data_IF_217632909157
#
_entry.id   IF_217632909157
#
_cell.length_a   1.000
_cell.length_b   1.000
_cell.length_c   1.000
_cell.angle_alpha   90.00
_cell.angle_beta   90.00
_cell.angle_gamma   90.00
#
_symmetry.space_group_name_H-M   'P 1'
#
loop_
_entity.id
_entity.type
_entity.pdbx_description
1 polymer ?
#
# COMPACT_ATOMS: atom_id res chain seq x y z
N UNK A 1 -6.88 2.24 11.22
CA UNK A 1 -6.70 1.30 12.88
C UNK A 1 -6.09 0.17 12.15
N UNK A 2 -6.72 -1.01 11.86
CA UNK A 2 -6.07 -2.26 11.23
C UNK A 2 -5.33 -2.41 10.12
N UNK A 3 -5.58 -1.23 9.26
CA UNK A 3 -4.16 -1.57 8.49
C UNK A 3 -2.08 -1.35 9.08
N UNK A 4 -2.65 -0.18 10.27
CA UNK A 4 -1.69 0.26 11.08
C UNK A 4 -1.08 -0.89 12.08
N UNK A 5 -1.95 -1.58 12.36
CA UNK A 5 -1.93 -2.91 13.31
C UNK A 5 -1.39 -4.03 12.22
N UNK A 6 -1.83 -4.24 11.27
CA UNK A 6 -1.22 -5.50 10.16
C UNK A 6 0.23 -4.76 9.96
N UNK A 7 0.62 -3.95 9.81
CA UNK A 7 1.77 -3.21 9.28
C UNK A 7 2.81 -3.51 10.84
N UNK A 8 2.17 -3.28 11.45
CA UNK A 8 3.30 -3.38 13.02
C UNK A 8 3.50 -4.86 12.93
N UNK A 9 2.65 -5.81 13.33
CA UNK A 9 3.01 -7.29 13.37
C UNK A 9 3.91 -7.63 12.39
N UNK A 10 3.78 -7.18 10.76
CA UNK A 10 4.65 -7.76 10.06
C UNK A 10 5.78 -7.24 10.25
N UNK A 11 6.00 -5.66 10.83
CA UNK A 11 7.36 -5.42 11.18
C UNK A 11 7.98 -6.05 12.32
N UNK A 12 7.15 -6.19 13.78
CA UNK A 12 7.35 -7.18 14.60
C UNK A 12 8.00 -8.68 14.27
N UNK A 13 7.10 -8.98 13.57
CA UNK A 13 7.95 -10.40 13.05
C UNK A 13 9.31 -10.13 12.26
N UNK A 14 9.26 -9.69 11.59
CA UNK A 14 10.41 -9.45 10.48
C UNK A 14 11.70 -8.99 11.40
N UNK A 15 11.72 -8.00 12.68
CA UNK A 15 12.40 -7.29 13.28
C UNK A 15 13.92 -8.15 13.80
N UNK A 16 13.46 -9.78 14.43
CA UNK A 16 15.05 -10.29 14.68
C UNK A 16 15.60 -10.83 13.38
N UNK A 17 14.96 -10.98 12.28
CA UNK A 17 15.46 -11.10 11.40
C UNK A 17 16.51 -10.18 10.30
N UNK A 18 15.64 -8.77 10.18
CA UNK A 18 16.25 -7.40 9.79
C UNK A 18 17.23 -6.94 10.73
N UNK A 19 17.47 -6.96 12.14
CA UNK A 19 18.59 -7.11 13.13
C UNK A 19 20.03 -7.77 12.63
N UNK A 20 19.36 -9.31 12.47
CA UNK A 20 20.60 -10.17 11.88
C UNK A 20 21.24 -9.73 10.61
N UNK A 21 20.54 -8.73 9.61
CA UNK A 21 20.77 -8.65 8.03
C UNK A 21 21.42 -6.97 8.03
N UNK A 22 21.56 -6.35 9.54
CA UNK A 22 21.35 -5.01 9.52
C UNK A 22 20.74 -4.08 8.67
N UNK A 23 19.45 -4.23 8.20
CA UNK A 23 18.53 -3.36 7.59
C UNK A 23 17.13 -2.58 8.10
N UNK A 24 17.54 -2.73 9.36
CA UNK A 24 16.90 -1.96 10.33
C UNK A 24 16.42 -0.59 9.73
N UNK A 25 15.19 -0.44 9.52
CA UNK A 25 14.73 1.40 9.46
C UNK A 25 14.56 2.19 10.94
N UNK A 26 14.74 1.50 12.01
CA UNK A 26 15.13 2.30 13.55
C UNK A 26 15.40 1.20 14.42
N UNK A 27 16.18 1.84 15.19
CA UNK A 27 16.68 0.72 16.99
C UNK A 27 15.56 -0.18 17.24
N UNK A 28 14.33 0.34 17.51
CA UNK A 28 13.12 -0.36 17.90
C UNK A 28 12.11 -0.96 16.92
N UNK A 29 12.03 -0.96 16.00
CA UNK A 29 11.54 -0.83 15.02
C UNK A 29 9.95 -0.63 14.60
N UNK A 30 10.07 0.59 15.09
CA UNK A 30 9.11 1.51 14.94
C UNK A 30 9.14 2.46 14.04
N UNK A 31 7.63 2.39 13.07
CA UNK A 31 7.56 3.21 11.84
C UNK A 31 7.65 5.07 12.51
N UNK A 32 8.85 5.43 11.36
CA UNK A 32 8.55 7.11 12.39
C UNK A 32 7.40 7.69 12.17
N UNK A 33 6.72 8.53 12.50
CA UNK A 33 5.53 9.68 12.27
C UNK A 33 5.89 10.32 11.35
N UNK A 34 6.42 10.27 10.45
CA UNK A 34 6.82 10.90 8.85
C UNK A 34 5.72 10.45 7.62
N UNK A 35 6.52 8.49 8.53
CA UNK A 35 5.90 7.59 7.50
C UNK A 35 4.27 7.16 7.33
N UNK A 36 3.63 7.13 8.63
CA UNK A 36 2.38 7.72 9.18
C UNK A 36 1.77 8.33 8.26
N UNK A 37 1.94 9.71 8.41
CA UNK A 37 1.70 10.90 8.03
C UNK A 37 1.78 10.60 6.30
N UNK A 38 2.99 9.91 5.63
CA UNK A 38 2.62 10.11 4.48
C UNK A 38 1.77 8.55 3.85
N UNK A 39 1.67 7.82 4.04
CA UNK A 39 0.45 6.63 4.22
C UNK A 39 -0.99 7.09 4.50
N UNK A 40 -1.22 8.37 5.43
CA UNK A 40 -2.33 8.29 6.05
C UNK A 40 -2.88 9.71 5.07
N UNK A 41 -2.01 10.48 4.47
CA UNK A 41 -2.61 11.91 3.89
C UNK A 41 -3.43 11.84 2.35
N UNK A 42 -3.19 10.48 1.58
CA UNK A 42 -4.06 10.30 0.62
C UNK A 42 -5.38 9.93 1.25
N UNK A 43 -5.91 8.93 1.92
CA UNK A 43 -7.05 7.96 2.27
C UNK A 43 -7.44 9.68 3.18
N UNK A 44 -7.29 10.40 4.00
CA UNK A 44 -7.32 11.84 4.44
C UNK A 44 -7.80 12.39 3.40
N UNK A 45 -7.32 12.87 1.78
CA UNK A 45 -7.82 13.50 1.11
C UNK A 45 -9.12 13.48 0.13
N UNK A 46 -8.84 12.26 -0.32
CA UNK A 46 -10.07 11.57 -0.32
C UNK A 46 -11.47 11.37 0.43
N UNK A 47 -11.45 11.25 2.04
CA UNK A 47 -12.39 11.53 2.69
C UNK A 47 -12.78 12.91 2.64
N UNK A 48 -12.10 13.55 2.43
CA UNK A 48 -12.44 15.24 2.15
C UNK A 48 -12.90 15.70 0.74
N UNK A 49 -12.36 14.93 -0.05
CA UNK A 49 -13.08 15.22 -1.29
C UNK A 49 -14.41 14.61 -1.43
N UNK A 50 -14.95 13.61 -0.94
CA UNK A 50 -16.01 12.72 -0.56
C UNK A 50 -16.91 14.07 0.28
N UNK A 51 -16.40 14.44 1.46
CA UNK A 51 -17.27 15.76 2.14
C UNK A 51 -17.21 16.53 1.49
N UNK A 52 -16.81 16.62 0.31
CA UNK A 52 -16.96 18.08 -0.55
C UNK A 52 -17.88 18.01 -1.56
N UNK A 53 -18.48 16.96 -1.63
CA UNK A 53 -19.37 16.16 -3.30
C UNK A 53 -18.71 16.22 -4.15
N UNK A 54 -17.05 16.22 -4.31
CA UNK A 54 -15.74 16.18 -5.25
C UNK A 54 -15.87 14.53 -5.92
N UNK A 55 -16.23 14.00 -5.28
CA UNK A 55 -16.55 12.25 -5.16
C UNK A 55 -18.16 11.72 -5.16
N UNK A 56 -18.06 10.77 -6.10
CA UNK A 56 -19.43 10.12 -6.31
C UNK A 56 -19.08 8.99 -4.91
N UNK A 57 -20.09 8.42 -4.18
CA UNK A 57 -19.92 7.60 -2.97
C UNK A 57 -18.95 5.79 -3.83
N UNK A 58 -19.52 5.84 -5.02
CA UNK A 58 -18.31 4.41 -4.92
C UNK A 58 -17.15 4.95 -5.31
N UNK A 59 -16.64 6.06 -6.20
CA UNK A 59 -15.44 6.93 -6.40
C UNK A 59 -14.62 7.01 -5.37
N UNK A 60 -15.35 7.08 -3.95
CA UNK A 60 -15.23 7.52 -2.36
C UNK A 60 -14.43 6.17 -1.93
N UNK A 61 -15.55 5.10 -2.53
CA UNK A 61 -15.07 4.08 -1.59
C UNK A 61 -14.10 3.29 -1.86
N UNK A 62 -14.15 3.15 -3.29
CA UNK A 62 -12.68 2.47 -4.52
C UNK A 62 -11.08 3.20 -3.83
N UNK A 63 -11.23 4.44 -4.12
CA UNK A 63 -10.20 5.49 -3.66
C UNK A 63 -9.67 5.19 -2.29
N UNK A 64 -10.10 5.27 -1.55
CA UNK A 64 -10.21 4.75 -0.17
C UNK A 64 -9.58 3.62 0.06
N UNK A 65 -10.41 2.70 -0.61
CA UNK A 65 -9.94 1.28 -0.14
C UNK A 65 -8.48 0.97 -0.96
N UNK A 66 -8.21 1.49 -1.95
CA UNK A 66 -7.31 1.44 -2.68
C UNK A 66 -6.10 2.19 -2.15
N UNK A 67 -6.36 3.31 -1.72
CA UNK A 67 -5.25 4.00 -1.11
C UNK A 67 -4.45 3.58 0.48
N UNK A 68 -5.50 2.89 1.16
CA UNK A 68 -4.92 2.15 2.59
C UNK A 68 -4.45 0.43 1.58
N UNK A 69 -5.18 -0.18 0.65
CA UNK A 69 -4.73 -1.26 0.29
C UNK A 69 -3.10 -0.67 -0.38
N UNK A 70 -2.90 0.06 -1.06
CA UNK A 70 -1.51 0.50 -1.90
C UNK A 70 -0.48 0.53 -0.19
N UNK A 71 -0.73 1.45 0.20
CA UNK A 71 0.05 1.34 1.68
C UNK A 71 0.48 -0.07 2.26
N UNK A 72 -0.39 -0.41 2.67
CA UNK A 72 -0.75 -1.75 3.14
C UNK A 72 0.41 -2.64 2.71
N UNK A 73 -0.22 -2.92 0.98
CA UNK A 73 0.65 -3.83 0.22
C UNK A 73 2.15 -3.53 -0.22
N UNK A 74 2.62 -1.82 0.07
CA UNK A 74 3.81 -1.62 -0.06
C UNK A 74 4.43 -2.16 1.12
N UNK A 75 4.24 -1.95 2.40
CA UNK A 75 4.36 -2.45 3.73
C UNK A 75 5.18 -3.86 4.03
N UNK A 76 3.61 -4.70 3.43
CA UNK A 76 4.09 -6.22 3.55
C UNK A 76 4.81 -6.47 2.20
N UNK A 77 5.23 -5.70 1.22
CA UNK A 77 6.12 -5.99 0.39
C UNK A 77 7.60 -5.86 1.22
N UNK A 78 7.64 -4.44 1.52
CA UNK A 78 8.83 -4.48 2.19
C UNK A 78 9.81 -5.07 3.17
N UNK A 79 8.72 -5.64 4.29
CA UNK A 79 8.58 -6.56 5.52
C UNK A 79 8.85 -7.78 5.00
N UNK A 80 8.35 -8.64 4.48
CA UNK A 80 8.37 -9.68 4.06
C UNK A 80 9.32 -10.12 2.28
N UNK A 81 10.08 -8.68 1.94
CA UNK A 81 10.89 -9.26 0.63
C UNK A 81 11.93 -9.05 1.42
N UNK A 82 12.28 -8.25 2.43
CA UNK A 82 13.86 -8.44 3.31
C UNK A 82 14.33 -9.33 3.41
N UNK A 83 13.33 -10.30 3.71
CA UNK A 83 13.50 -11.81 4.36
C UNK A 83 14.20 -13.03 2.66
N UNK A 84 13.83 -12.50 1.43
CA UNK A 84 14.40 -12.96 0.50
C UNK A 84 15.87 -13.02 -0.02
N UNK A 85 16.70 -14.39 -0.19
CA UNK A 85 17.87 -14.25 0.00
C UNK A 85 18.58 -13.51 -1.55
N UNK A 86 17.67 -13.38 -2.36
CA UNK A 86 18.00 -12.97 -3.81
C UNK A 86 17.34 -12.28 -4.42
N UNK A 87 16.87 -11.14 -3.79
CA UNK A 87 15.57 -9.91 -4.22
C UNK A 87 16.59 -9.22 -6.18
N UNK A 88 15.80 -9.54 -6.74
CA UNK A 88 16.40 -8.25 -7.95
C UNK A 88 15.75 -7.45 -8.25
N UNK A 89 16.35 -6.18 -8.68
CA UNK A 89 15.99 -4.77 -9.49
C UNK A 89 14.55 -4.85 -10.18
N UNK A 90 13.43 -4.12 -9.82
CA UNK A 90 12.21 -4.01 -10.65
C UNK A 90 12.81 -3.90 -11.90
N UNK A 91 13.43 -2.62 -11.97
CA UNK A 91 13.69 -2.18 -13.32
C UNK A 91 14.70 -3.08 -14.63
N UNK A 92 15.40 -3.96 -13.36
CA UNK A 92 16.49 -4.95 -14.11
C UNK A 92 16.41 -6.33 -13.68
N UNK A 93 15.45 -7.13 -14.06
CA UNK A 93 14.71 -8.47 -13.24
C UNK A 93 16.37 -8.76 -13.49
N UNK A 94 17.29 -8.90 -14.00
CA UNK A 94 18.51 -9.75 -14.33
C UNK A 94 19.68 -9.74 -13.15
N UNK A 95 19.61 -8.11 -12.54
CA UNK A 95 20.61 -7.65 -11.78
C UNK A 95 19.70 -7.99 -10.09
N UNK A 96 20.57 -9.13 -10.07
CA UNK A 96 20.19 -9.21 -8.35
C UNK A 96 20.76 -8.06 -7.44
N UNK A 97 20.13 -8.14 -6.10
CA UNK A 97 20.22 -6.63 -5.33
C UNK A 97 20.04 -7.10 -4.04
N UNK A 98 21.10 -6.59 -2.90
CA UNK A 98 20.91 -6.88 -1.37
C UNK A 98 19.90 -6.59 -0.98
N UNK A 99 19.38 -7.97 0.08
CA UNK A 99 17.76 -7.46 0.88
C UNK A 99 17.90 -5.92 1.41
N UNK A 100 16.82 -5.39 1.17
CA UNK A 100 16.40 -3.86 1.65
C UNK A 100 16.89 -2.30 0.29
N UNK A 101 17.55 -3.25 -0.25
CA UNK A 101 17.88 -2.26 -1.72
C UNK A 101 16.45 -1.62 -2.05
N UNK A 102 16.38 -0.25 -2.33
CA UNK A 102 15.17 0.48 -3.24
C UNK A 102 14.82 0.27 -3.97
N UNK A 103 13.55 -0.32 -4.46
CA UNK A 103 13.32 -1.05 -5.93
C UNK A 103 13.57 -2.73 -6.22
N UNK A 104 14.23 -2.94 -5.08
CA UNK A 104 14.22 -4.52 -4.74
C UNK A 104 13.10 -5.09 -4.84
N UNK A 105 12.30 -6.08 -5.52
CA UNK A 105 11.44 -6.94 -5.42
C UNK A 105 11.88 -8.72 -5.82
N UNK A 106 11.32 -9.03 -4.63
CA UNK A 106 11.33 -10.79 -4.68
C UNK A 106 9.77 -11.19 -4.68
N UNK A 107 9.62 -12.79 -4.85
CA UNK A 107 8.58 -13.29 -5.10
C UNK A 107 7.87 -13.20 -3.85
N UNK A 108 8.54 -13.77 -2.84
CA UNK A 108 8.13 -13.94 -1.35
C UNK A 108 7.17 -12.28 -1.26
N UNK A 109 7.78 -10.95 -1.16
CA UNK A 109 7.36 -9.89 -1.21
C UNK A 109 6.14 -9.35 -2.10
N UNK A 110 6.09 -9.70 -3.06
CA UNK A 110 5.14 -9.83 -3.98
C UNK A 110 4.38 -10.42 -4.16
N UNK A 111 4.14 -11.54 -3.40
CA UNK A 111 3.31 -12.14 -2.62
C UNK A 111 2.57 -11.79 -1.32
N UNK A 112 3.36 -11.19 -0.81
CA UNK A 112 2.58 -10.68 0.67
C UNK A 112 2.42 -9.38 0.34
N UNK A 113 2.55 -8.66 -0.73
CA UNK A 113 1.70 -7.69 -1.65
C UNK A 113 0.48 -7.73 -2.00
N UNK A 114 0.06 -8.54 -2.82
CA UNK A 114 -0.87 -9.16 -3.50
C UNK A 114 -1.56 -9.41 -2.18
N UNK A 115 -1.55 -10.91 -1.60
CA UNK A 115 -2.30 -10.82 -0.23
C UNK A 115 -2.77 -9.39 0.84
N UNK A 116 -2.21 -8.95 0.94
CA UNK A 116 -1.93 -7.42 1.56
C UNK A 116 -3.25 -6.64 1.22
N UNK A 117 -2.80 -6.22 -0.51
CA UNK A 117 -3.75 -5.33 -0.66
C UNK A 117 -5.42 -6.21 -1.09
N UNK A 118 -5.44 -7.73 -1.17
CA UNK A 118 -7.25 -8.40 -1.36
C UNK A 118 -7.18 -8.55 -0.13
N UNK A 119 -6.97 -8.76 0.77
CA UNK A 119 -7.17 -8.89 2.34
C UNK A 119 -7.25 -7.56 3.07
N UNK A 120 -6.88 -6.21 2.45
CA UNK A 120 -7.45 -5.20 3.14
C UNK A 120 -8.60 -4.88 2.28
N UNK A 121 -8.81 -5.07 0.76
CA UNK A 121 -10.45 -5.25 -0.11
C UNK A 121 -11.42 -5.40 0.90
N UNK A 122 -11.27 -7.13 0.89
CA UNK A 122 -11.97 -7.60 2.25
C UNK A 122 -12.12 -7.26 3.20
N UNK A 123 -11.42 -6.58 3.85
CA UNK A 123 -12.07 -5.89 5.32
C UNK A 123 -12.51 -4.56 5.28
N UNK A 124 -12.58 -4.03 4.15
CA UNK A 124 -12.81 -2.69 3.86
C UNK A 124 -14.14 -3.32 3.72
N UNK A 125 -14.97 -4.10 2.50
CA UNK A 125 -15.72 -4.40 1.91
C UNK A 125 -16.30 -5.33 3.75
N UNK A 126 -16.15 -5.86 4.37
CA UNK A 126 -16.69 -6.56 5.71
C UNK A 126 -16.93 -5.13 6.88
N UNK A 127 -15.72 -4.41 6.87
CA UNK A 127 -16.73 -3.33 7.59
C UNK A 127 -17.54 -2.20 6.92
N UNK A 128 -18.04 -2.34 5.65
CA UNK A 128 -18.91 -1.35 5.03
C UNK A 128 -20.20 -2.44 5.12
N UNK A 129 -19.97 -3.74 5.58
CA UNK A 129 -21.47 -4.09 4.89
C UNK A 129 -21.39 -4.70 6.25
N UNK A 130 -20.99 -4.28 7.69
CA UNK A 130 -21.39 -4.56 8.89
C UNK A 130 -21.94 -2.89 9.54
N UNK A 131 -21.59 -2.32 8.58
CA UNK A 131 -21.75 -1.10 9.27
C UNK A 131 -22.83 0.33 8.87
N UNK A 132 -23.19 0.01 7.82
CA UNK A 132 -23.78 0.85 6.74
C UNK A 132 -25.43 -0.02 6.64
N UNK A 133 -26.37 0.73 6.99
CA UNK A 133 -27.73 0.50 6.50
C UNK A 133 -28.16 0.02 5.57
N UNK A 134 -29.41 -0.96 5.55
CA UNK A 134 -29.54 -1.01 4.16
C UNK A 134 -29.66 -0.25 3.24
N UNK A 135 -30.34 0.90 3.63
CA UNK A 135 -31.01 2.56 3.06
C UNK A 135 -29.85 3.55 2.64
N UNK A 136 -28.53 2.93 2.88
CA UNK A 136 -27.28 3.71 2.24
C UNK A 136 -27.01 4.15 1.31
N UNK A 137 -26.64 5.61 0.96
CA UNK A 137 -25.89 4.95 -1.06
C UNK A 137 -25.22 4.15 -1.32
N UNK A 138 -24.27 4.05 -0.11
CA UNK A 138 -23.30 2.77 -0.19
C UNK A 138 -23.49 1.57 -0.43
N UNK A 139 -25.10 1.25 -0.05
CA UNK A 139 -25.21 -0.30 0.08
C UNK A 139 -25.87 -1.16 -1.30
N UNK A 140 -25.71 0.20 -2.40
CA UNK A 140 -25.85 -0.50 -3.52
C UNK A 140 -24.34 -0.48 -4.69
N UNK A 141 -23.64 -0.31 -4.00
CA UNK A 141 -22.14 -0.23 -4.77
C UNK A 141 -21.49 -1.44 -4.70
N UNK A 142 -21.73 -2.61 -3.49
CA UNK A 142 -21.34 -3.64 -3.08
C UNK A 142 -22.16 -4.68 -4.18
N UNK A 143 -21.31 -4.70 -5.24
CA UNK A 143 -20.58 -5.69 -6.49
C UNK A 143 -19.50 -5.90 -6.38
N UNK A 144 -18.92 -7.11 -6.45
CA UNK A 144 -18.50 -7.82 -6.33
C UNK A 144 -16.62 -7.55 -7.25
N UNK A 145 -17.25 -6.38 -8.36
CA UNK A 145 -16.25 -5.23 -8.95
C UNK A 145 -15.17 -4.47 -8.02
N UNK A 146 -16.56 -3.62 -7.18
CA UNK A 146 -15.58 -2.94 -5.85
C UNK A 146 -14.28 -3.85 -5.44
N UNK A 147 -14.33 -5.21 -4.96
CA UNK A 147 -13.23 -6.10 -4.62
C UNK A 147 -11.80 -5.92 -5.34
N UNK A 148 -12.23 -6.61 -6.68
CA UNK A 148 -11.22 -6.45 -7.66
C UNK A 148 -10.62 -5.19 -8.16
N UNK A 149 -11.40 -4.30 -7.64
CA UNK A 149 -10.88 -2.87 -8.62
C UNK A 149 -9.80 -2.24 -7.37
N UNK A 150 -10.58 -2.12 -6.23
CA UNK A 150 -9.51 -2.11 -4.89
C UNK A 150 -8.52 -3.01 -4.78
N UNK A 151 -8.61 -4.35 -4.75
CA UNK A 151 -7.42 -5.00 -4.78
C UNK A 151 -6.54 -4.54 -5.83
N UNK A 152 -6.33 -4.97 -7.18
CA UNK A 152 -5.61 -4.26 -8.16
C UNK A 152 -4.79 -3.32 -8.08
N UNK A 153 -6.06 -2.27 -7.82
CA UNK A 153 -5.12 -0.67 -7.55
C UNK A 153 -4.11 -0.95 -6.42
N UNK A 154 -5.06 -1.38 -5.48
CA UNK A 154 -3.98 -1.32 -3.97
C UNK A 154 -2.52 -2.03 -4.00
N UNK A 155 -2.44 -3.37 -4.73
CA UNK A 155 -1.38 -4.31 -5.54
C UNK A 155 -0.36 -3.66 -6.73
N UNK A 156 -0.90 -2.89 -7.50
CA UNK A 156 -0.50 -2.03 -8.31
C UNK A 156 0.27 -0.62 -8.24
N UNK A 157 -0.18 -0.42 -6.42
CA UNK A 157 0.37 0.99 -5.83
C UNK A 157 1.91 0.33 -4.94
N UNK A 158 1.84 -0.70 -4.70
CA UNK A 158 2.94 -1.13 -4.11
C UNK A 158 4.28 -1.58 -5.88
N UNK A 159 3.55 -2.10 -6.39
CA UNK A 159 4.50 -1.76 -7.58
C UNK A 159 5.17 -0.87 -8.01
N UNK A 160 4.35 0.59 -8.15
CA UNK A 160 4.59 1.75 -8.65
C UNK A 160 5.96 2.39 -7.50
N UNK A 161 5.73 1.91 -6.35
CA UNK A 161 6.50 2.47 -5.11
C UNK A 161 7.77 1.67 -5.46
N UNK A 162 7.69 0.24 -5.93
CA UNK A 162 9.03 -0.11 -5.52
C UNK A 162 9.93 0.15 -7.45
N UNK A 163 8.96 0.77 -8.24
CA UNK A 163 9.77 1.27 -9.44
C UNK A 163 10.22 2.75 -9.38
N UNK A 164 9.48 3.54 -8.37
CA UNK A 164 9.77 5.02 -8.17
C UNK A 164 11.04 4.74 -7.01
N UNK A 165 10.59 4.05 -6.18
CA UNK A 165 12.09 3.37 -4.92
C UNK A 165 13.56 3.59 -6.03
N UNK A 166 13.12 2.66 -7.14
CA UNK A 166 14.66 1.89 -8.03
C UNK A 166 14.63 3.40 -8.96
N UNK A 167 13.94 4.28 -9.12
CA UNK A 167 14.13 5.11 -10.35
C UNK A 167 14.97 6.85 -9.49
N UNK A 168 13.83 6.86 -8.05
CA UNK A 168 14.01 8.78 -8.06
C UNK A 168 14.32 8.77 -6.48
N UNK A 169 14.32 7.87 -5.79
CA UNK A 169 14.94 7.44 -4.34
C UNK A 169 16.25 7.12 -4.70
N UNK A 170 16.17 6.10 -5.35
CA UNK A 170 17.73 5.67 -5.56
C UNK A 170 18.80 7.00 -6.26
N UNK A 171 18.50 8.10 -6.52
CA UNK A 171 19.06 9.15 -7.34
C UNK A 171 19.00 9.98 -6.34
N UNK A 172 18.54 10.44 -4.99
CA UNK A 172 17.70 11.24 -3.97
C UNK A 172 17.32 12.20 -4.62
N UNK A 173 16.40 12.09 -5.53
CA UNK A 173 15.01 12.92 -5.83
C UNK A 173 14.11 12.79 -4.80
N UNK A 174 13.71 11.63 -4.69
CA UNK A 174 12.73 11.96 -3.53
C UNK A 174 13.45 10.84 -2.40
N UNK A 175 12.30 11.11 -1.51
CA UNK A 175 12.51 10.02 0.10
C UNK A 175 11.79 9.50 -0.03
N UNK A 176 12.06 8.53 0.95
CA UNK A 176 10.70 7.36 1.03
C UNK A 176 9.65 7.76 1.31
N UNK A 177 9.18 9.01 2.03
CA UNK A 177 7.92 9.36 2.45
C UNK A 177 7.44 10.18 0.90
N UNK A 178 8.26 10.62 0.18
CA UNK A 178 7.62 11.52 -0.94
C UNK A 178 7.30 10.04 -2.05
N UNK A 179 8.19 9.33 -1.83
CA UNK A 179 7.60 7.79 -2.66
C UNK A 179 6.92 7.34 -2.58
N UNK A 180 5.92 6.84 -0.96
CA UNK A 180 4.86 6.44 -0.49
C UNK A 180 4.01 7.38 -1.13
N UNK A 181 3.72 8.98 -1.07
CA UNK A 181 3.01 9.86 -1.36
C UNK A 181 2.46 9.33 -2.83
N UNK A 182 3.56 9.46 -3.53
CA UNK A 182 3.28 9.95 -5.16
C UNK A 182 2.96 8.23 -5.37
N UNK A 183 3.42 7.31 -5.12
CA UNK A 183 2.42 5.85 -5.13
C UNK A 183 0.92 5.54 -5.08
N UNK A 184 0.79 5.71 -3.54
CA UNK A 184 -0.75 5.87 -3.37
C UNK A 184 -1.73 6.85 -4.30
N UNK A 185 -0.51 7.75 -4.55
CA UNK A 185 -1.82 8.71 -5.07
C UNK A 185 -1.96 8.40 -6.48
N UNK A 186 -0.69 8.02 -7.57
CA UNK A 186 -0.85 7.33 -8.85
C UNK A 186 -2.18 6.04 -8.55
N UNK A 187 -2.06 5.29 -7.73
CA UNK A 187 -2.71 4.07 -7.01
C UNK A 187 -4.18 4.59 -7.42
N UNK A 188 -4.70 5.88 -6.39
CA UNK A 188 -5.88 6.17 -6.00
C UNK A 188 -6.22 6.80 -7.88
N UNK A 189 -5.35 7.87 -8.54
CA UNK A 189 -5.70 8.56 -9.76
C UNK A 189 -6.47 7.32 -10.51
N UNK A 190 -5.34 6.71 -10.92
CA UNK A 190 -5.84 5.30 -11.47
C UNK A 190 -7.38 4.79 -11.54
N UNK A 191 -7.43 4.30 -10.32
CA UNK A 191 -8.52 3.36 -9.85
C UNK A 191 -9.85 4.21 -10.36
N UNK A 192 -9.64 5.89 -10.22
CA UNK A 192 -10.66 6.70 -10.22
C UNK A 192 -10.80 6.92 -11.83
N UNK A 193 -9.94 6.92 -12.68
CA UNK A 193 -9.86 7.13 -14.20
C UNK A 193 -10.28 5.83 -14.79
N UNK A 194 -10.22 4.45 -13.91
CA UNK A 194 -10.90 3.61 -14.31
C UNK A 194 -12.53 3.64 -14.44
N UNK A 195 -12.86 3.99 -13.13
CA UNK A 195 -14.38 4.45 -13.06
C UNK A 195 -14.91 5.97 -13.51
N UNK A 196 -14.37 6.45 -14.16
CA UNK A 196 -15.09 7.40 -15.26
C UNK A 196 -15.66 7.12 -16.61
#
# INVERSE_FOLDING_TARGET
>A
VCSSDLSFLATKFAIVYKKALGVEESDEGTRGGSNVISNGIVPAIVAVCYSLDLLSPEQALVAFTTSIGAATADTMASEIGVLAPEPVLITNPSKKVEPGTDGGVSLEGTTASLLSAVSMSMLSFCAFVLMIEENHPFYSIFEVDFLYIAAFFGFFGSIIDSLLGATLENKGILGNNGVNFCSISAAVLFSLVFLS
#
